data_IF_075323438956
#
_entry.id   IF_075323438956
#
_cell.length_a   1.000
_cell.length_b   1.000
_cell.length_c   1.000
_cell.angle_alpha   90.00
_cell.angle_beta   90.00
_cell.angle_gamma   90.00
#
_symmetry.space_group_name_H-M   'P 1'
#
loop_
_entity.id
_entity.type
_entity.pdbx_description
1 polymer ?
#
# COMPACT_ATOMS: atom_id res chain seq x y z
N UNK A 1 -13.34 -9.67 2.77
CA UNK A 1 -13.38 -8.15 2.92
C UNK A 1 -12.16 -7.38 2.81
N UNK A 2 -11.93 -6.44 1.99
CA UNK A 2 -11.10 -5.36 1.94
C UNK A 2 -10.93 -4.04 2.72
N UNK A 3 -9.39 -4.10 2.89
CA UNK A 3 -8.89 -2.99 4.01
C UNK A 3 -7.89 -1.62 3.46
N UNK A 4 -8.21 -0.47 3.46
CA UNK A 4 -7.26 0.30 3.39
C UNK A 4 -6.07 0.35 4.04
N UNK A 5 -5.03 0.97 3.65
CA UNK A 5 -3.89 0.94 4.57
C UNK A 5 -3.66 1.56 5.90
N UNK A 6 -4.71 2.48 6.06
CA UNK A 6 -5.22 2.82 7.45
C UNK A 6 -6.15 1.85 8.35
N UNK A 7 -6.95 0.98 7.85
CA UNK A 7 -7.84 0.55 8.65
C UNK A 7 -6.99 -0.45 9.22
N UNK A 8 -6.04 -1.46 8.15
CA UNK A 8 -5.44 -1.90 8.46
C UNK A 8 -4.04 -1.86 9.49
N UNK A 9 -3.97 -0.54 10.01
CA UNK A 9 -2.76 -0.06 10.69
C UNK A 9 -3.91 -0.03 11.76
N UNK A 10 -5.20 0.63 12.04
CA UNK A 10 -6.02 0.79 12.98
C UNK A 10 -5.70 -0.71 13.82
N UNK A 11 -6.66 -1.70 12.90
CA UNK A 11 -6.53 -3.01 13.36
C UNK A 11 -5.16 -3.64 13.81
N UNK A 12 -4.15 -3.07 13.30
CA UNK A 12 -2.77 -3.52 14.54
C UNK A 12 -2.72 -2.53 15.54
N UNK A 13 -3.23 -1.70 15.81
CA UNK A 13 -3.64 -0.62 17.23
C UNK A 13 -2.23 0.22 17.08
N UNK A 14 -1.78 0.46 16.43
CA UNK A 14 -0.53 1.16 16.02
C UNK A 14 -0.81 3.03 15.52
N UNK A 15 -0.34 4.01 15.71
CA UNK A 15 -0.61 5.49 15.31
C UNK A 15 0.18 5.73 14.17
N UNK A 16 -0.08 6.45 13.45
CA UNK A 16 1.25 7.17 12.36
C UNK A 16 2.37 7.42 12.33
N UNK A 17 2.52 7.69 13.19
CA UNK A 17 3.97 8.14 14.13
C UNK A 17 4.48 6.47 13.93
N UNK A 18 4.32 6.10 15.09
CA UNK A 18 4.58 4.28 15.91
C UNK A 18 4.56 3.68 14.02
N UNK A 19 4.01 3.66 13.44
CA UNK A 19 4.05 2.90 12.26
C UNK A 19 5.14 3.10 11.42
N UNK A 20 5.20 4.77 10.58
CA UNK A 20 6.23 5.59 10.39
C UNK A 20 7.78 4.93 11.00
N UNK A 21 7.76 4.93 12.42
CA UNK A 21 8.88 4.74 12.76
C UNK A 21 9.48 3.57 12.78
N UNK A 22 8.52 2.54 12.80
CA UNK A 22 9.02 0.66 12.91
C UNK A 22 9.27 0.60 11.08
N UNK A 23 8.47 1.24 9.94
CA UNK A 23 8.91 1.39 8.64
C UNK A 23 10.30 2.50 8.59
N UNK A 24 10.78 3.04 9.28
CA UNK A 24 11.75 3.78 9.47
C UNK A 24 11.34 5.00 8.24
N UNK A 25 10.30 5.59 8.26
CA UNK A 25 10.59 6.92 7.17
C UNK A 25 9.73 7.47 8.36
N UNK A 26 9.80 8.89 7.71
CA UNK A 26 8.98 10.08 8.28
C UNK A 26 7.74 10.25 7.93
N UNK A 27 7.09 10.64 9.71
CA UNK A 27 5.11 10.35 9.48
C UNK A 27 4.54 10.83 8.33
N UNK A 28 5.34 12.34 7.58
CA UNK A 28 4.47 12.92 6.91
C UNK A 28 4.49 11.97 5.51
N UNK A 29 5.70 11.19 5.37
CA UNK A 29 5.97 9.88 4.07
C UNK A 29 4.72 8.82 4.16
N UNK A 30 4.83 8.01 5.39
CA UNK A 30 4.02 7.01 5.47
C UNK A 30 2.47 7.78 5.82
N UNK A 31 1.70 9.64 5.93
CA UNK A 31 0.74 9.66 5.65
C UNK A 31 0.12 9.58 4.01
N UNK A 32 1.81 10.26 3.13
CA UNK A 32 1.27 9.70 1.96
C UNK A 32 1.03 8.91 1.11
N UNK A 33 1.45 7.39 1.64
CA UNK A 33 0.93 6.35 1.37
C UNK A 33 -0.46 5.83 1.95
N UNK A 34 -1.10 6.33 3.11
CA UNK A 34 -2.50 6.07 3.39
C UNK A 34 -3.18 6.77 2.48
N UNK A 35 -2.53 8.19 2.19
CA UNK A 35 -3.64 9.23 1.36
C UNK A 35 -3.34 8.43 -0.18
N UNK A 36 -2.72 7.07 -0.44
CA UNK A 36 -2.45 6.93 -1.76
C UNK A 36 -2.10 7.96 -2.58
N UNK A 37 -1.03 8.88 -2.00
CA UNK A 37 -0.59 10.40 -2.93
C UNK A 37 0.82 9.27 -3.58
N UNK A 38 0.70 8.47 -3.05
CA UNK A 38 2.60 7.58 -3.01
C UNK A 38 2.54 6.02 -3.19
N UNK A 39 3.10 5.55 -4.76
CA UNK A 39 3.00 4.24 -4.82
C UNK A 39 3.38 3.38 -3.82
N UNK A 40 2.81 2.41 -2.55
CA UNK A 40 3.40 1.35 -1.52
C UNK A 40 3.98 0.10 -2.36
N UNK A 41 5.80 0.78 -3.05
CA UNK A 41 6.22 -0.43 -3.49
C UNK A 41 6.29 -1.77 -2.58
N UNK A 42 6.18 -2.70 -3.53
CA UNK A 42 6.45 -4.23 -2.68
C UNK A 42 6.93 -4.48 -1.51
N UNK A 43 8.58 -4.15 -1.87
CA UNK A 43 9.38 -4.40 -0.34
C UNK A 43 8.87 -3.44 0.96
N UNK A 44 8.61 -2.23 0.46
CA UNK A 44 7.63 -1.55 1.81
C UNK A 44 6.31 -2.22 2.36
N UNK A 45 5.50 -2.93 1.10
CA UNK A 45 4.79 -3.97 1.54
C UNK A 45 4.94 -4.75 2.58
N UNK A 46 6.11 -5.91 1.88
CA UNK A 46 6.60 -6.67 2.77
C UNK A 46 6.54 -5.88 4.13
N UNK A 47 7.08 -5.18 4.63
CA UNK A 47 7.67 -4.76 5.09
C UNK A 47 6.86 -4.39 6.41
N UNK A 48 6.26 -3.44 5.64
CA UNK A 48 3.93 -3.20 6.50
C UNK A 48 3.76 -4.31 6.86
N UNK A 49 3.65 -5.25 5.63
CA UNK A 49 3.12 -6.48 6.91
C UNK A 49 3.67 -7.19 7.72
N UNK A 50 4.77 -7.11 8.34
CA UNK A 50 5.12 -7.46 9.56
C UNK A 50 4.88 -7.03 10.61
N UNK A 51 4.17 -6.03 10.52
CA UNK A 51 3.92 -4.79 11.30
C UNK A 51 2.04 -4.84 11.51
N UNK A 52 1.26 -5.84 10.63
CA UNK A 52 -0.10 -5.34 10.61
C UNK A 52 -0.49 -6.63 10.50
N UNK A 53 -1.52 -7.02 11.47
CA UNK A 53 -2.01 -8.21 11.89
C UNK A 53 -3.29 -8.91 10.83
N UNK A 54 -3.36 -8.15 9.47
CA UNK A 54 -4.07 -8.50 8.49
C UNK A 54 -3.36 -9.33 6.87
N UNK A 55 -4.00 -10.28 6.38
CA UNK A 55 -3.69 -11.08 5.37
C UNK A 55 -3.39 -9.91 4.36
N UNK A 56 -2.30 -10.31 3.57
CA UNK A 56 -1.90 -9.27 2.53
C UNK A 56 -2.93 -8.99 1.01
N UNK A 57 -3.65 -10.54 0.89
CA UNK A 57 -4.14 -10.17 -0.32
C UNK A 57 -5.57 -9.71 0.29
N UNK A 58 -5.80 -9.02 1.62
CA UNK A 58 -6.86 -8.23 2.29
C UNK A 58 -6.93 -6.64 1.92
N UNK A 59 -5.51 -6.09 2.30
CA UNK A 59 -4.80 -4.61 1.93
C UNK A 59 -5.09 -4.67 0.64
N UNK A 60 -5.95 -3.13 0.06
CA UNK A 60 -5.50 -2.44 -0.95
C UNK A 60 -4.76 -1.37 -0.56
N UNK A 61 -3.50 -1.90 -1.86
CA UNK A 61 -2.18 -1.23 -1.79
C UNK A 61 -2.54 -0.11 -2.93
N UNK A 62 -3.11 -0.28 -3.90
CA UNK A 62 -3.24 0.69 -4.97
C UNK A 62 -4.79 1.29 -4.82
N UNK A 63 -5.39 2.20 -4.67
CA UNK A 63 -6.81 3.17 -5.37
C UNK A 63 -6.80 3.23 -6.89
N UNK A 64 -6.36 2.51 -7.68
CA UNK A 64 -6.26 3.01 -8.86
C UNK A 64 -5.90 3.41 -9.86
N UNK A 65 -4.38 3.47 -9.07
CA UNK A 65 -2.80 4.15 -9.28
C UNK A 65 -2.21 3.76 -10.44
N UNK A 66 -2.66 2.04 -10.62
CA UNK A 66 -1.60 1.39 -11.32
C UNK A 66 -1.78 2.37 -12.93
N UNK A 67 -0.86 2.78 -13.19
CA UNK A 67 -0.78 3.39 -14.36
C UNK A 67 -0.65 2.22 -15.56
N UNK A 68 -1.69 2.34 -15.72
CA UNK A 68 -1.95 0.92 -17.06
C UNK A 68 -1.03 1.17 -18.13
N UNK A 69 -0.09 0.62 -18.05
CA UNK A 69 1.28 0.39 -18.53
C UNK A 69 0.53 -0.06 -20.42
N UNK A 70 -0.59 -0.64 -20.10
CA UNK A 70 -1.28 -1.07 -21.10
C UNK A 70 -2.80 -0.73 -20.94
N UNK A 71 -2.66 0.60 -21.75
CA UNK A 71 -3.99 1.45 -22.70
C UNK A 71 -3.43 1.64 -23.90
N UNK A 72 -3.45 0.71 -24.65
CA UNK A 72 -3.47 1.31 -26.43
C UNK A 72 -2.97 0.00 -26.56
N UNK A 73 -3.77 -1.14 -27.04
CA UNK A 73 -4.01 -2.04 -28.06
C UNK A 73 -4.04 -3.61 -27.73
N UNK A 74 -5.64 -3.68 -28.45
CA UNK A 74 -5.95 -4.80 -29.00
C UNK A 74 -5.39 -5.46 -30.22
N UNK A 75 -4.49 -5.05 -30.18
CA UNK A 75 -4.11 -5.39 -31.50
C UNK A 75 -2.40 -6.18 -31.49
N UNK A 76 -1.40 -5.47 -30.48
CA UNK A 76 0.20 -5.81 -30.35
C UNK A 76 0.47 -6.76 -29.36
N UNK A 77 -0.62 -7.70 -28.95
CA UNK A 77 0.28 -9.05 -28.02
C UNK A 77 -0.98 -10.37 -28.43
N UNK A 78 -0.44 -10.65 -30.11
CA UNK A 78 -0.67 -11.83 -30.47
C UNK A 78 0.85 -12.41 -30.65
N UNK A 79 1.23 -13.53 -29.95
CA UNK A 79 2.45 -14.70 -30.22
C UNK A 79 2.00 -15.53 -31.39
#
# INVERSE_FOLDING_TARGET
MQYTLEQARILAGLTQKEMAKKMKMSEKTYIQYEKYRRIFRMDQAYLYMKHVNVPFDTIIFFAGQLQNFCSLDKIACTI
#
